data_IF_497749138305
#
_entry.id   IF_497749138305
#
_cell.length_a   1.000
_cell.length_b   1.000
_cell.length_c   1.000
_cell.angle_alpha   90.00
_cell.angle_beta   90.00
_cell.angle_gamma   90.00
#
_symmetry.space_group_name_H-M   'P 1'
#
loop_
_entity.id
_entity.type
_entity.pdbx_description
1 polymer ?
#
# COMPACT_ATOMS: atom_id res chain seq x y z
N UNK A 1 -1.26 9.97 -5.66
CA UNK A 1 -1.28 10.73 -4.36
C UNK A 1 -0.23 10.64 -3.58
N UNK A 2 0.74 11.45 -3.08
CA UNK A 2 2.33 11.20 -2.40
C UNK A 2 2.22 12.52 -1.18
N UNK A 3 2.88 12.20 -0.25
CA UNK A 3 3.05 13.24 1.19
C UNK A 3 4.58 13.34 0.98
N UNK A 4 4.65 14.63 1.27
CA UNK A 4 6.27 15.01 2.10
C UNK A 4 6.37 14.95 3.43
N UNK A 5 4.92 14.87 4.27
CA UNK A 5 4.90 15.00 5.73
C UNK A 5 3.57 14.87 5.81
N UNK A 6 3.20 14.91 6.94
CA UNK A 6 1.70 14.82 7.53
C UNK A 6 0.97 15.65 7.28
N UNK A 7 1.71 17.08 6.68
CA UNK A 7 0.63 17.89 6.33
C UNK A 7 0.72 18.63 4.94
N UNK A 8 1.62 18.31 4.44
CA UNK A 8 1.88 19.31 2.85
C UNK A 8 2.11 17.61 1.82
N UNK A 9 1.44 17.29 1.05
CA UNK A 9 1.05 16.47 0.34
C UNK A 9 0.47 16.87 -1.17
N UNK A 10 0.50 15.54 -2.32
CA UNK A 10 0.11 15.99 -3.79
C UNK A 10 -0.82 15.15 -3.95
N UNK A 11 -1.97 15.16 -4.99
CA UNK A 11 -2.25 14.65 -5.68
C UNK A 11 -2.98 15.02 -7.28
N UNK A 12 -2.67 13.87 -8.30
CA UNK A 12 -2.55 14.20 -9.57
C UNK A 12 -4.29 13.79 -9.90
N UNK A 13 -5.12 14.29 -10.98
CA UNK A 13 -5.72 13.56 -11.54
C UNK A 13 -5.83 13.32 -13.14
N UNK A 14 -6.39 12.17 -13.33
CA UNK A 14 -6.33 11.32 -14.89
C UNK A 14 -7.73 12.35 -15.54
N UNK A 15 -8.59 12.40 -15.35
CA UNK A 15 -9.94 13.02 -15.67
C UNK A 15 -10.07 14.55 -16.17
N UNK A 16 -9.45 14.99 -15.30
CA UNK A 16 -9.35 16.68 -15.37
C UNK A 16 -8.02 17.26 -15.41
N UNK A 17 -7.36 16.19 -16.00
CA UNK A 17 -5.74 16.84 -15.96
C UNK A 17 -5.06 17.91 -14.79
N UNK A 18 -5.73 17.55 -13.74
CA UNK A 18 -5.27 18.89 -13.01
C UNK A 18 -4.59 18.09 -12.15
N UNK A 19 -3.09 19.01 -10.86
CA UNK A 19 -2.40 18.58 -9.85
C UNK A 19 -3.33 19.08 -8.80
N UNK A 20 -2.94 18.64 -7.58
CA UNK A 20 -3.54 19.61 -6.42
C UNK A 20 -2.19 19.34 -5.06
N UNK A 21 -2.32 20.55 -4.78
CA UNK A 21 -1.73 20.22 -3.02
C UNK A 21 -2.00 20.53 -2.21
N UNK A 22 -2.11 20.23 -0.86
CA UNK A 22 -2.66 20.11 0.51
C UNK A 22 -1.42 20.75 1.43
N UNK A 23 -1.72 21.53 2.29
CA UNK A 23 -0.84 21.76 3.37
C UNK A 23 -1.18 21.39 5.05
N UNK A 24 -2.19 20.79 4.76
CA UNK A 24 -3.31 20.80 6.25
C UNK A 24 -3.85 19.14 6.46
N UNK A 25 -2.91 18.07 6.08
CA UNK A 25 -3.08 16.81 5.47
C UNK A 25 -4.40 16.28 5.16
N UNK A 26 -4.67 16.88 3.77
CA UNK A 26 -5.75 16.98 2.81
C UNK A 26 -7.18 16.96 2.79
N UNK A 27 -7.00 18.46 4.31
CA UNK A 27 -8.22 18.83 4.46
C UNK A 27 -8.97 19.87 3.59
N UNK A 28 -7.91 20.43 3.42
CA UNK A 28 -8.24 21.18 1.70
C UNK A 28 -6.83 20.92 0.87
N UNK A 29 -7.26 21.02 -0.67
CA UNK A 29 -6.38 21.23 -1.58
C UNK A 29 -7.04 22.26 -2.79
N UNK A 30 -5.87 22.79 -3.35
CA UNK A 30 -5.45 23.94 -4.03
C UNK A 30 -4.77 23.37 -5.32
N UNK A 31 -5.24 24.00 -6.02
CA UNK A 31 -4.56 23.41 -7.45
C UNK A 31 -2.93 24.26 -7.68
N UNK A 32 -2.67 23.32 -8.80
CA UNK A 32 -1.13 23.95 -9.00
C UNK A 32 -1.51 24.23 -9.77
N UNK A 33 -1.18 25.72 -10.55
CA UNK A 33 -1.26 26.27 -12.09
C UNK A 33 0.20 26.80 -12.69
N UNK A 34 0.89 26.90 -11.81
CA UNK A 34 2.41 27.51 -12.40
C UNK A 34 3.43 26.33 -12.68
N UNK A 35 2.92 25.47 -13.01
CA UNK A 35 3.91 24.64 -14.15
C UNK A 35 3.68 24.83 -15.70
N UNK A 36 4.32 25.09 -16.48
CA UNK A 36 4.56 25.13 -18.06
C UNK A 36 5.52 24.54 -18.46
N UNK A 37 5.06 23.79 -19.48
CA UNK A 37 3.63 23.73 -20.06
C UNK A 37 2.74 22.40 -18.85
N UNK A 38 1.62 23.08 -18.78
CA UNK A 38 1.04 23.07 -17.80
C UNK A 38 0.63 20.87 -17.95
N UNK A 39 1.08 19.84 -16.76
CA UNK A 39 1.23 18.57 -16.90
C UNK A 39 -0.34 18.04 -17.53
N UNK A 40 -0.39 16.87 -17.61
CA UNK A 40 -1.63 16.06 -18.31
C UNK A 40 -1.58 14.92 -17.80
N UNK A 41 -2.82 14.46 -17.03
CA UNK A 41 -2.75 12.98 -16.33
C UNK A 41 -1.57 12.39 -15.64
N UNK A 42 -1.18 13.10 -14.83
CA UNK A 42 0.07 12.50 -13.40
C UNK A 42 -0.44 11.27 -12.80
N UNK A 43 0.06 10.34 -13.30
CA UNK A 43 0.18 8.59 -13.21
C UNK A 43 0.78 8.11 -11.70
N UNK A 44 2.24 8.48 -11.73
CA UNK A 44 2.83 8.33 -10.51
C UNK A 44 3.39 9.90 -9.74
N UNK A 45 3.81 9.68 -8.47
CA UNK A 45 4.18 10.44 -7.84
C UNK A 45 5.13 9.86 -6.69
N UNK A 46 5.99 10.88 -6.66
CA UNK A 46 6.99 9.98 -5.10
C UNK A 46 7.68 11.48 -4.91
N UNK A 47 7.78 11.46 -3.27
CA UNK A 47 8.35 11.85 -2.47
C UNK A 47 9.37 12.00 -1.96
N UNK A 48 11.01 12.62 -2.20
CA UNK A 48 12.04 12.46 -1.77
C UNK A 48 12.28 12.88 -0.58
N UNK A 49 13.08 12.78 0.56
CA UNK A 49 13.76 13.92 2.04
C UNK A 49 12.45 14.64 2.42
N UNK A 50 12.40 15.68 2.63
CA UNK A 50 11.46 16.85 2.88
C UNK A 50 10.94 17.45 2.07
N UNK A 51 11.37 17.96 1.15
CA UNK A 51 11.27 18.63 0.35
C UNK A 51 11.02 18.44 -1.38
N UNK A 52 11.27 17.35 -1.70
CA UNK A 52 11.52 17.10 -3.43
C UNK A 52 10.12 15.51 -3.59
N UNK A 53 9.81 16.28 -4.41
CA UNK A 53 8.46 15.44 -5.68
C UNK A 53 8.57 15.41 -6.45
N UNK A 54 8.60 14.37 -6.86
CA UNK A 54 8.38 13.93 -8.66
C UNK A 54 7.19 14.06 -9.33
N UNK A 55 6.55 13.62 -10.13
CA UNK A 55 5.19 13.40 -10.63
C UNK A 55 5.48 13.02 -12.24
N UNK A 56 4.85 11.75 -12.88
CA UNK A 56 5.09 11.65 -14.24
C UNK A 56 4.19 11.12 -14.50
N UNK A 57 3.20 11.49 -16.50
CA UNK A 57 2.32 11.11 -16.71
C UNK A 57 2.21 11.16 -18.17
N UNK A 58 1.30 10.57 -18.88
CA UNK A 58 0.90 10.71 -20.16
C UNK A 58 0.83 9.52 -20.43
N UNK A 59 -0.68 9.04 -20.15
CA UNK A 59 -1.13 7.52 -20.59
C UNK A 59 -1.85 7.89 -21.80
N UNK A 60 -2.60 8.72 -22.06
CA UNK A 60 -3.25 8.88 -23.07
C UNK A 60 -2.45 9.92 -23.95
N UNK A 61 -1.79 9.40 -25.19
CA UNK A 61 -1.76 9.93 -26.39
C UNK A 61 -1.17 11.57 -26.02
N UNK A 62 -0.89 11.62 -25.14
CA UNK A 62 -0.22 13.25 -24.51
C UNK A 62 1.48 13.13 -24.19
N UNK A 63 2.00 13.76 -24.89
CA UNK A 63 3.50 14.07 -24.44
C UNK A 63 4.08 13.73 -22.81
N UNK A 64 4.93 12.41 -23.41
CA UNK A 64 5.09 11.90 -21.58
C UNK A 64 6.59 12.63 -21.06
N UNK A 65 5.88 13.32 -19.56
CA UNK A 65 6.79 14.46 -18.90
C UNK A 65 7.11 13.73 -17.60
N UNK A 66 7.76 14.17 -16.86
CA UNK A 66 8.48 14.43 -15.61
C UNK A 66 8.03 16.18 -14.85
N UNK A 67 7.51 16.19 -13.74
CA UNK A 67 7.56 17.47 -13.58
C UNK A 67 8.20 16.85 -11.84
N UNK A 68 8.96 17.88 -11.71
CA UNK A 68 9.96 17.89 -10.25
C UNK A 68 9.75 19.38 -9.21
N UNK A 69 9.64 19.13 -8.66
CA UNK A 69 9.93 20.41 -7.43
C UNK A 69 10.84 20.08 -6.03
N UNK A 70 11.63 20.97 -5.92
CA UNK A 70 13.05 20.67 -4.59
C UNK A 70 12.54 21.63 -3.48
N UNK A 71 11.23 22.59 -3.51
CA UNK A 71 10.62 23.26 -2.50
C UNK A 71 9.61 22.74 -2.18
N UNK A 72 9.14 21.40 -1.74
CA UNK A 72 7.61 21.82 -1.39
C UNK A 72 6.68 22.24 -2.54
N UNK A 73 7.19 22.07 -3.23
CA UNK A 73 5.56 22.54 -4.90
C UNK A 73 5.56 24.08 -4.71
N UNK A 74 6.56 24.93 -4.29
CA UNK A 74 6.45 26.36 -4.65
C UNK A 74 6.65 26.85 -6.45
N UNK A 75 7.91 25.59 -6.47
CA UNK A 75 8.29 25.85 -7.85
C UNK A 75 8.52 24.72 -8.43
N UNK A 76 8.41 24.42 -9.28
CA UNK A 76 8.64 23.34 -10.86
C UNK A 76 8.95 23.56 -11.97
N UNK A 77 9.57 22.53 -12.03
CA UNK A 77 10.32 22.05 -13.17
C UNK A 77 9.68 21.13 -14.21
N UNK A 78 9.38 21.37 -15.78
CA UNK A 78 8.76 20.21 -16.46
C UNK A 78 10.25 19.67 -17.46
N UNK A 79 9.97 18.43 -17.27
CA UNK A 79 11.02 17.53 -18.09
C UNK A 79 10.12 17.53 -19.08
N UNK A 80 10.73 17.39 -20.45
CA UNK A 80 9.85 16.39 -21.72
C UNK A 80 10.60 15.34 -21.97
N UNK A 81 10.09 14.13 -21.85
CA UNK A 81 10.25 12.67 -22.15
C UNK A 81 10.39 11.84 -23.16
N UNK A 82 9.43 12.98 -23.88
CA UNK A 82 9.65 12.36 -25.44
C UNK A 82 10.72 11.58 -26.33
N UNK A 83 11.91 11.85 -26.11
CA UNK A 83 13.25 11.30 -26.95
C UNK A 83 13.34 9.99 -25.80
N UNK A 84 12.53 9.44 -24.72
CA UNK A 84 12.69 8.44 -24.35
C UNK A 84 11.35 6.93 -23.67
N UNK A 85 9.99 8.38 -24.15
CA UNK A 85 9.24 7.34 -23.86
C UNK A 85 7.99 7.85 -24.49
N UNK A 86 6.76 6.80 -24.75
CA UNK A 86 5.54 7.32 -25.16
C UNK A 86 4.16 7.30 -24.38
N UNK A 87 4.71 7.16 -22.89
CA UNK A 87 3.62 6.63 -21.87
C UNK A 87 4.60 6.54 -20.75
N UNK A 88 4.18 7.52 -19.30
CA UNK A 88 4.79 7.13 -17.95
C UNK A 88 3.78 6.59 -17.18
N UNK A 89 3.77 5.82 -16.04
CA UNK A 89 3.04 5.47 -15.30
C UNK A 89 3.56 5.38 -13.91
N UNK A 90 4.62 4.96 -14.08
CA UNK A 90 5.09 4.77 -12.43
C UNK A 90 6.58 5.45 -12.36
N UNK A 91 6.99 6.10 -11.15
CA UNK A 91 7.99 7.12 -11.21
C UNK A 91 8.31 6.93 -9.06
N UNK A 92 9.90 6.60 -8.81
CA UNK A 92 10.00 5.87 -7.39
C UNK A 92 11.40 6.81 -7.37
N UNK A 93 11.53 7.17 -6.36
CA UNK A 93 13.57 7.79 -5.86
C UNK A 93 13.74 7.06 -4.78
N UNK A 94 14.94 6.77 -4.71
CA UNK A 94 15.60 6.28 -3.34
C UNK A 94 16.23 7.17 -2.86
N UNK A 95 16.63 7.82 -3.56
CA UNK A 95 17.24 9.32 -3.23
C UNK A 95 16.95 10.39 -3.72
N UNK A 96 17.88 11.31 -3.64
CA UNK A 96 17.87 12.51 -4.49
C UNK A 96 18.19 12.62 -6.19
N UNK A 97 19.48 11.67 -5.81
CA UNK A 97 19.88 11.26 -7.44
C UNK A 97 19.50 10.23 -7.84
N UNK A 98 18.66 9.00 -7.12
CA UNK A 98 19.09 7.74 -7.48
C UNK A 98 17.89 7.75 -7.86
N UNK A 99 16.83 7.52 -8.98
CA UNK A 99 15.40 7.28 -8.83
C UNK A 99 15.43 6.54 -10.48
N UNK A 100 14.27 5.73 -10.75
CA UNK A 100 13.39 5.17 -11.87
C UNK A 100 12.35 5.61 -11.98
N UNK A 101 11.67 5.38 -13.43
CA UNK A 101 10.39 5.61 -14.04
C UNK A 101 10.24 4.93 -14.90
N UNK A 102 9.05 4.36 -14.78
CA UNK A 102 8.29 3.27 -15.57
C UNK A 102 7.04 3.64 -16.61
N UNK A 103 7.00 3.02 -17.56
CA UNK A 103 6.10 2.94 -18.53
C UNK A 103 6.12 2.27 -19.93
N UNK A 104 5.67 2.94 -21.13
CA UNK A 104 6.28 2.76 -22.16
C UNK A 104 7.05 3.01 -23.38
N UNK A 105 7.69 2.72 -24.11
CA UNK A 105 8.34 3.03 -25.89
C UNK A 105 7.71 2.88 -26.85
N UNK A 106 8.05 3.11 -28.36
CA UNK A 106 7.21 2.69 -29.29
C UNK A 106 7.35 1.31 -28.94
N UNK A 107 8.70 0.21 -28.22
CA UNK A 107 9.28 -0.69 -28.90
C UNK A 107 8.88 -2.01 -27.68
N UNK A 108 8.23 -1.11 -26.28
CA UNK A 108 7.15 -2.37 -25.68
C UNK A 108 7.32 -1.22 -23.86
N UNK A 109 7.38 -2.31 -23.17
CA UNK A 109 7.00 -1.49 -21.99
C UNK A 109 8.75 -1.04 -21.04
N UNK A 110 9.25 -0.53 -20.46
CA UNK A 110 10.22 0.12 -19.94
C UNK A 110 10.34 0.45 -18.91
N UNK A 111 11.94 0.29 -17.60
CA UNK A 111 12.44 1.00 -17.12
C UNK A 111 13.54 2.30 -17.72
N UNK A 112 13.51 2.93 -17.25
CA UNK A 112 14.43 4.54 -17.02
C UNK A 112 15.01 4.20 -15.80
N UNK A 113 16.47 4.57 -15.76
CA UNK A 113 17.28 5.39 -14.70
C UNK A 113 17.87 6.33 -14.58
N UNK A 114 17.71 7.37 -13.57
CA UNK A 114 18.40 8.27 -13.19
C UNK A 114 19.51 7.92 -12.41
N UNK A 115 20.86 8.49 -12.36
CA UNK A 115 21.55 9.20 -11.08
C UNK A 115 21.91 10.53 -10.93
N UNK A 116 21.01 11.27 -11.40
CA UNK A 116 21.52 12.76 -11.48
C UNK A 116 20.31 13.23 -11.44
N UNK A 117 19.62 12.81 -9.97
CA UNK A 117 18.26 13.50 -9.77
C UNK A 117 16.85 13.80 -11.43
N UNK A 118 17.06 13.00 -12.37
CA UNK A 118 15.99 13.18 -13.42
C UNK A 118 16.41 13.97 -14.29
N UNK A 119 17.70 14.60 -14.37
CA UNK A 119 19.06 15.29 -15.59
C UNK A 119 18.52 14.72 -16.80
N UNK A 120 19.12 13.26 -16.66
CA UNK A 120 19.48 12.49 -17.53
C UNK A 120 19.25 11.08 -17.29
N UNK A 121 18.02 9.99 -18.60
CA UNK A 121 17.71 8.56 -18.36
C UNK A 121 18.10 8.14 -18.70
N UNK A 122 18.86 7.00 -18.83
CA UNK A 122 18.76 5.69 -19.33
C UNK A 122 17.70 4.42 -19.56
N UNK A 123 17.34 3.52 -20.65
CA UNK A 123 16.66 2.35 -20.58
C UNK A 123 17.52 1.66 -19.63
N UNK A 124 17.03 0.77 -18.71
CA UNK A 124 17.79 -0.54 -18.42
C UNK A 124 17.07 -1.74 -18.55
N UNK A 125 15.42 -1.31 -18.54
CA UNK A 125 14.94 -2.02 -19.17
C UNK A 125 14.06 -2.30 -20.79
N UNK A 126 13.83 -3.03 -21.23
CA UNK A 126 12.84 -3.10 -22.16
C UNK A 126 12.26 -4.37 -22.54
N UNK A 127 10.73 -4.83 -22.51
CA UNK A 127 10.04 -5.53 -22.91
C UNK A 127 9.84 -6.02 -24.42
N UNK A 128 10.29 -5.63 -25.50
CA UNK A 128 10.23 -5.66 -27.25
C UNK A 128 8.95 -5.89 -27.36
N UNK A 129 8.17 -6.20 -26.61
CA UNK A 129 6.47 -6.06 -27.16
C UNK A 129 5.95 -4.96 -27.03
N UNK A 130 5.82 -4.30 -28.20
CA UNK A 130 4.84 -3.25 -28.58
C UNK A 130 3.32 -3.23 -27.82
N UNK A 131 3.49 -2.20 -27.45
CA UNK A 131 1.98 -2.34 -26.92
C UNK A 131 1.93 -2.42 -25.01
N UNK A 132 3.20 -3.52 -24.41
CA UNK A 132 3.05 -3.53 -23.44
C UNK A 132 2.95 -2.12 -22.41
N UNK A 133 3.19 -2.35 -21.15
CA UNK A 133 4.36 -1.11 -20.32
C UNK A 133 4.64 -2.17 -19.04
N UNK A 134 5.38 -1.39 -18.31
CA UNK A 134 5.59 -1.48 -16.73
C UNK A 134 4.88 -0.81 -16.17
N UNK A 135 3.80 -1.45 -15.55
CA UNK A 135 2.97 -0.78 -15.18
C UNK A 135 2.85 0.27 -13.41
N UNK A 136 3.54 -0.79 -12.68
CA UNK A 136 4.02 -0.50 -11.59
C UNK A 136 4.88 -1.44 -11.10
N UNK A 137 5.91 -0.50 -9.80
CA UNK A 137 7.54 -0.95 -9.87
C UNK A 137 7.26 -0.40 -7.92
N UNK A 138 8.22 -1.61 -7.29
CA UNK A 138 8.42 -1.80 -6.00
C UNK A 138 9.96 -1.73 -5.30
N UNK A 139 10.26 -1.20 -4.56
CA UNK A 139 11.51 -1.74 -3.87
C UNK A 139 11.49 -2.36 -2.84
N UNK A 140 12.13 -3.70 -2.57
CA UNK A 140 11.88 -4.48 -1.89
C UNK A 140 12.41 -3.80 -0.49
N UNK A 141 12.04 -3.70 0.45
CA UNK A 141 12.03 -3.21 1.76
C UNK A 141 13.29 -4.05 2.58
N UNK A 142 13.91 -2.83 2.68
CA UNK A 142 15.46 -3.04 3.41
C UNK A 142 16.80 -3.08 2.27
N UNK A 143 16.16 -3.29 0.67
CA UNK A 143 17.18 -3.86 0.07
C UNK A 143 16.78 -3.35 -1.29
N UNK A 144 17.50 -1.80 -1.14
CA UNK A 144 17.27 -1.16 -2.70
C UNK A 144 17.85 -1.77 -4.27
N UNK A 145 18.39 -2.75 -4.18
CA UNK A 145 18.81 -2.94 -5.12
C UNK A 145 18.27 -4.26 -5.72
N UNK A 146 16.95 -4.91 -5.39
CA UNK A 146 16.06 -5.70 -5.86
C UNK A 146 14.86 -4.52 -6.16
N UNK A 147 14.34 -5.06 -7.15
CA UNK A 147 12.63 -3.81 -7.96
C UNK A 147 12.14 -5.29 -8.70
N UNK A 148 11.12 -5.41 -8.02
CA UNK A 148 9.58 -5.97 -8.62
C UNK A 148 8.80 -4.78 -9.66
N UNK A 149 8.45 -5.34 -10.41
CA UNK A 149 7.27 -4.88 -11.77
C UNK A 149 6.65 -5.42 -12.08
N UNK A 150 5.32 -4.28 -12.62
CA UNK A 150 4.29 -5.37 -13.29
C UNK A 150 4.13 -5.12 -14.63
N UNK A 151 3.97 -5.77 -15.41
CA UNK A 151 3.98 -5.33 -17.07
C UNK A 151 2.62 -6.28 -17.35
N UNK A 152 1.65 -4.77 -17.51
CA UNK A 152 -0.07 -5.20 -18.09
C UNK A 152 0.66 -5.03 -19.86
N UNK A 153 0.51 -6.54 -20.41
CA UNK A 153 0.74 -6.98 -21.63
C UNK A 153 -0.78 -6.95 -22.89
N UNK A 154 -0.34 -7.28 -23.73
CA UNK A 154 -1.39 -7.26 -24.86
C UNK A 154 -1.50 -9.14 -25.62
N UNK A 155 -2.62 -9.17 -25.48
CA UNK A 155 -3.55 -10.76 -26.27
C UNK A 155 -2.20 -10.59 -27.73
N UNK A 156 -1.71 -11.80 -27.60
CA UNK A 156 -2.10 -13.36 -27.19
C UNK A 156 -1.32 -13.11 -26.13
N UNK A 157 -0.18 -12.44 -25.28
CA UNK A 157 0.88 -12.43 -24.59
C UNK A 157 0.55 -12.37 -22.98
N UNK A 158 1.01 -13.26 -22.29
CA UNK A 158 0.38 -13.08 -20.65
C UNK A 158 1.06 -11.20 -20.36
N UNK A 159 0.61 -11.11 -18.90
CA UNK A 159 1.01 -9.95 -18.25
C UNK A 159 2.32 -11.02 -17.80
N UNK A 160 3.12 -9.92 -17.18
CA UNK A 160 4.54 -10.11 -16.63
C UNK A 160 5.05 -9.70 -14.86
N UNK A 161 5.96 -10.88 -13.97
CA UNK A 161 6.59 -10.38 -13.21
C UNK A 161 7.90 -10.01 -14.10
N UNK A 162 8.51 -8.78 -13.83
CA UNK A 162 10.01 -8.41 -14.20
C UNK A 162 10.51 -8.33 -12.70
N UNK A 163 11.61 -9.24 -12.02
CA UNK A 163 11.93 -8.45 -11.17
C UNK A 163 13.88 -8.55 -11.31
N UNK A 164 14.60 -7.34 -11.09
CA UNK A 164 16.22 -7.50 -10.92
C UNK A 164 16.44 -7.48 -9.32
N UNK A 165 17.69 -7.95 -9.19
CA UNK A 165 18.42 -8.04 -8.03
C UNK A 165 19.72 -7.39 -7.42
N UNK A 166 20.17 -6.79 -8.33
CA UNK A 166 21.38 -5.71 -8.87
C UNK A 166 20.89 -4.30 -9.67
N UNK A 167 20.20 -3.59 -9.08
CA UNK A 167 19.33 -2.30 -9.08
C UNK A 167 19.53 -2.08 -11.16
N UNK A 168 18.89 -3.30 -11.11
CA UNK A 168 18.51 -3.13 -12.58
C UNK A 168 19.52 -2.90 -13.99
N UNK A 169 21.25 -3.90 -13.33
CA UNK A 169 21.83 -4.53 -14.17
C UNK A 169 21.40 -5.11 -14.78
N UNK A 170 20.60 -6.46 -14.41
CA UNK A 170 20.09 -7.70 -15.37
C UNK A 170 18.79 -7.42 -14.37
N UNK A 171 17.72 -7.89 -15.51
CA UNK A 171 16.44 -8.43 -15.18
C UNK A 171 16.09 -9.86 -15.88
N UNK A 172 14.95 -10.53 -14.44
CA UNK A 172 14.56 -11.93 -14.92
C UNK A 172 12.79 -11.16 -15.52
N UNK A 173 12.13 -12.07 -16.06
CA UNK A 173 10.90 -12.38 -16.44
C UNK A 173 10.20 -13.06 -16.32
N UNK A 174 9.16 -13.26 -15.82
CA UNK A 174 7.99 -14.49 -15.36
C UNK A 174 6.30 -14.29 -15.66
N UNK A 175 5.66 -15.59 -16.71
CA UNK A 175 4.74 -15.09 -16.31
C UNK A 175 3.52 -14.61 -15.34
N UNK A 176 3.16 -13.71 -15.56
CA UNK A 176 1.92 -13.29 -14.41
C UNK A 176 0.40 -14.33 -14.81
N UNK A 177 -0.03 -13.85 -14.04
CA UNK A 177 -1.55 -14.84 -14.40
C UNK A 177 -2.49 -14.89 -15.12
N UNK A 178 -2.44 -13.23 -15.37
CA UNK A 178 -3.17 -12.42 -16.53
C UNK A 178 -2.83 -11.33 -17.32
N UNK A 179 -3.25 -11.15 -18.32
CA UNK A 179 -2.73 -10.58 -19.74
C UNK A 179 -2.55 -8.64 -18.81
N UNK A 180 -3.56 -8.44 -18.01
CA UNK A 180 -3.78 -7.00 -17.58
C UNK A 180 -3.33 -6.65 -16.35
N UNK A 181 -2.23 -7.12 -16.14
CA UNK A 181 -1.45 -7.25 -14.44
C UNK A 181 -0.87 -5.61 -14.12
N UNK A 182 -2.18 -4.93 -12.93
CA UNK A 182 -1.09 -3.74 -12.86
C UNK A 182 -0.61 -4.07 -11.38
N UNK A 183 -0.91 -4.67 -10.34
CA UNK A 183 -0.64 -4.38 -9.13
C UNK A 183 0.60 -5.14 -8.74
N UNK A 184 1.69 -4.79 -7.94
CA UNK A 184 2.17 -6.17 -7.76
C UNK A 184 2.72 -5.46 -6.02
N UNK A 185 3.23 -6.24 -5.27
CA UNK A 185 3.60 -6.02 -4.14
C UNK A 185 4.72 -7.83 -3.84
N UNK A 186 5.82 -7.48 -2.84
CA UNK A 186 6.23 -8.28 -2.59
C UNK A 186 7.22 -7.95 -0.74
N UNK A 187 6.95 -9.12 -0.39
CA UNK A 187 7.20 -8.68 1.26
C UNK A 187 8.94 -9.43 1.18
N UNK A 188 9.22 -10.00 0.20
CA UNK A 188 10.23 -11.34 0.29
C UNK A 188 11.01 -11.61 -1.22
N UNK A 189 12.06 -12.14 -1.43
CA UNK A 189 12.38 -12.31 -2.80
C UNK A 189 10.89 -13.40 -3.67
N UNK A 190 10.58 -14.32 -2.54
CA UNK A 190 10.19 -15.48 -2.95
C UNK A 190 8.37 -15.17 -2.55
N UNK A 191 8.07 -14.54 -1.20
CA UNK A 191 6.79 -14.34 -1.20
C UNK A 191 6.19 -12.89 -1.69
N UNK A 192 5.34 -12.93 -2.54
CA UNK A 192 4.15 -11.60 -2.98
C UNK A 192 2.86 -11.84 -3.37
N UNK A 193 2.60 -10.85 -4.11
CA UNK A 193 0.97 -10.78 -4.73
C UNK A 193 1.29 -9.72 -5.99
N UNK A 194 0.18 -10.16 -7.15
CA UNK A 194 -0.29 -9.64 -8.01
C UNK A 194 -1.51 -9.44 -8.63
N UNK A 195 -2.27 -8.76 -9.47
CA UNK A 195 -3.63 -8.91 -9.65
C UNK A 195 -3.55 -7.63 -10.16
N UNK A 196 -4.54 -7.60 -10.99
CA UNK A 196 -5.60 -7.15 -12.04
C UNK A 196 -6.36 -6.28 -12.40
N UNK A 197 -6.43 -5.93 -14.13
CA UNK A 197 -8.22 -5.56 -13.95
C UNK A 197 -9.69 -6.72 -14.06
N UNK A 198 -8.91 -7.78 -14.13
CA UNK A 198 -10.28 -8.45 -14.06
C UNK A 198 -10.30 -9.66 -13.33
N UNK A 199 -8.86 -9.86 -12.56
CA UNK A 199 -9.14 -10.99 -11.28
C UNK A 199 -8.69 -9.90 -10.13
N UNK A 200 -8.65 -10.77 -8.81
CA UNK A 200 -8.44 -10.31 -7.39
C UNK A 200 -6.78 -10.61 -7.22
N UNK A 201 -6.52 -10.58 -6.09
CA UNK A 201 -5.25 -11.59 -5.65
C UNK A 201 -4.66 -12.75 -6.27
N UNK A 202 -3.64 -12.87 -6.87
CA UNK A 202 -2.84 -14.15 -6.98
C UNK A 202 -1.41 -13.61 -6.04
N UNK A 203 -1.18 -15.13 -5.30
CA UNK A 203 -0.39 -14.51 -4.47
C UNK A 203 0.69 -15.85 -4.89
N UNK A 204 2.03 -16.01 -4.63
CA UNK A 204 3.15 -16.54 -4.82
C UNK A 204 4.20 -16.85 -3.83
N UNK A 205 4.76 -17.87 -3.52
CA UNK A 205 5.72 -18.33 -2.36
C UNK A 205 7.12 -18.52 -2.96
N UNK A 206 7.22 -18.56 -4.61
CA UNK A 206 8.42 -18.79 -5.01
C UNK A 206 8.85 -18.17 -6.00
N UNK A 207 9.12 -16.68 -5.68
CA UNK A 207 8.96 -16.10 -6.27
C UNK A 207 8.71 -15.52 -7.68
N UNK A 208 7.02 -15.83 -8.44
CA UNK A 208 6.78 -15.80 -9.13
C UNK A 208 6.75 -16.69 -10.28
N UNK A 209 7.14 -17.85 -9.61
CA UNK A 209 7.24 -19.41 -10.59
C UNK A 209 6.44 -20.00 -10.54
N UNK A 210 5.08 -20.17 -9.64
CA UNK A 210 4.09 -20.26 -9.32
C UNK A 210 2.71 -19.33 -8.77
N UNK A 211 1.52 -19.48 -9.33
CA UNK A 211 0.63 -18.41 -8.69
C UNK A 211 -0.28 -19.49 -8.20
N UNK A 212 -0.93 -18.70 -7.02
CA UNK A 212 -2.47 -19.59 -6.40
C UNK A 212 -3.46 -17.77 -6.50
N UNK A 213 -4.40 -18.08 -7.07
CA UNK A 213 -5.30 -17.66 -6.88
C UNK A 213 -6.11 -17.61 -5.80
N UNK A 214 -6.10 -16.40 -4.72
CA UNK A 214 -6.81 -16.62 -3.55
C UNK A 214 -8.58 -15.97 -3.49
N UNK A 215 -8.73 -15.57 -4.61
CA UNK A 215 -10.50 -15.78 -4.94
C UNK A 215 -10.59 -14.48 -4.09
N UNK A 216 -9.97 -13.76 -3.71
CA UNK A 216 -10.06 -12.18 -3.39
C UNK A 216 -9.73 -10.88 -3.80
N UNK A 217 -10.21 -9.47 -3.75
CA UNK A 217 -10.88 -8.89 -4.40
C UNK A 217 -10.92 -8.95 -6.04
N UNK A 218 -10.88 -7.37 -6.37
CA UNK A 218 -10.89 -7.67 -8.06
C UNK A 218 -10.58 -6.08 -8.48
N UNK A 219 -10.35 -6.26 -9.63
CA UNK A 219 -9.61 -4.39 -10.06
C UNK A 219 -8.78 -3.55 -9.20
N UNK A 220 -7.65 -4.60 -8.89
CA UNK A 220 -6.38 -3.98 -8.39
C UNK A 220 -5.05 -3.37 -9.14
N UNK A 221 -5.63 -2.13 -8.45
CA UNK A 221 -4.53 -1.19 -9.01
C UNK A 221 -3.25 -1.29 -8.24
N UNK A 222 -2.75 -0.80 -7.39
CA UNK A 222 -1.65 -1.13 -6.67
C UNK A 222 -1.83 -2.24 -5.39
N UNK A 223 -0.81 -2.42 -4.65
CA UNK A 223 -0.45 -3.18 -3.56
C UNK A 223 1.09 -2.15 -2.92
N UNK A 224 1.01 -1.57 -1.57
CA UNK A 224 1.73 -1.02 -1.01
C UNK A 224 2.01 -1.96 0.16
N UNK A 225 3.37 -1.87 0.65
CA UNK A 225 4.20 -3.16 1.58
C UNK A 225 4.72 -1.99 2.35
N UNK A 226 3.59 -1.88 3.49
CA UNK A 226 4.40 -0.90 4.53
C UNK A 226 5.36 -1.60 5.75
N UNK A 227 5.35 -3.10 5.80
CA UNK A 227 6.14 -4.31 5.94
C UNK A 227 5.78 -5.38 6.09
N UNK A 228 6.96 -6.45 6.33
CA UNK A 228 6.73 -7.79 5.98
C UNK A 228 5.61 -8.41 6.73
N UNK A 229 4.82 -7.49 7.54
CA UNK A 229 3.38 -8.15 8.64
C UNK A 229 2.46 -7.17 7.93
N UNK A 230 2.69 -6.32 7.32
CA UNK A 230 1.30 -4.85 6.69
C UNK A 230 1.57 -4.83 5.52
N UNK A 231 0.45 -4.74 4.40
CA UNK A 231 0.24 -4.11 3.55
C UNK A 231 -0.92 -3.66 3.17
N UNK A 232 -1.14 -2.51 2.17
CA UNK A 232 -2.56 -2.41 1.61
C UNK A 232 -2.50 -2.83 0.69
N UNK A 233 -4.10 -2.54 -0.15
CA UNK A 233 -3.88 -2.74 -1.46
C UNK A 233 -5.34 -2.21 -1.81
N UNK A 234 -5.33 -1.43 -3.26
CA UNK A 234 -5.86 -0.73 -3.54
C UNK A 234 -6.85 -1.18 -4.96
N UNK A 235 -7.98 -0.93 -5.40
CA UNK A 235 -9.02 -2.47 -6.16
C UNK A 235 -10.47 -1.72 -6.26
N UNK A 236 -11.44 -2.45 -6.48
CA UNK A 236 -12.97 -2.50 -6.05
C UNK A 236 -13.09 -1.97 -4.46
N UNK A 237 -12.12 -1.88 -3.93
CA UNK A 237 -12.05 -1.66 -2.52
C UNK A 237 -10.92 -1.19 -1.85
N UNK A 238 -10.31 -1.13 -0.87
CA UNK A 238 -9.38 -0.85 0.12
C UNK A 238 -9.10 -2.64 0.62
N UNK A 239 -7.99 -3.08 0.30
CA UNK A 239 -7.38 -4.31 1.36
C UNK A 239 -6.36 -4.07 2.65
N UNK A 240 -6.30 -4.67 3.08
CA UNK A 240 -5.57 -5.02 4.18
C UNK A 240 -4.70 -6.53 4.40
N UNK A 241 -3.70 -6.62 4.15
CA UNK A 241 -2.99 -7.70 4.82
C UNK A 241 -2.09 -7.28 5.78
N UNK A 242 -2.50 -8.51 6.64
CA UNK A 242 -1.95 -7.96 8.30
C UNK A 242 -1.33 -9.61 8.90
N UNK A 243 -0.30 -10.15 8.86
CA UNK A 243 -0.09 -11.20 9.38
C UNK A 243 -0.07 -11.74 10.48
N UNK A 244 -0.74 -10.68 11.19
CA UNK A 244 -0.66 -10.77 12.87
C UNK A 244 -2.06 -11.55 13.11
N UNK A 245 -2.83 -11.32 11.61
CA UNK A 245 -4.10 -12.01 11.63
C UNK A 245 -4.06 -13.98 11.05
N UNK A 246 -2.73 -14.07 11.14
CA UNK A 246 -2.76 -15.68 9.97
C UNK A 246 -3.48 -15.94 10.40
N UNK A 247 -4.64 -16.74 9.20
CA UNK A 247 -5.39 -17.83 9.19
C UNK A 247 -4.88 -18.89 8.98
N UNK A 248 -3.98 -19.74 9.92
CA UNK A 248 -3.71 -20.84 10.01
C UNK A 248 -4.26 -21.35 11.84
N UNK A 249 -4.76 -19.88 12.12
CA UNK A 249 -5.62 -20.16 13.67
C UNK A 249 -6.90 -20.11 13.36
N UNK A 250 -7.52 -20.24 11.52
CA UNK A 250 -8.74 -20.87 11.58
C UNK A 250 -9.40 -22.49 11.30
N UNK A 251 -8.90 -22.68 12.24
CA UNK A 251 -9.40 -24.00 12.65
C UNK A 251 -10.85 -23.37 12.70
N UNK A 252 -11.59 -24.24 12.33
CA UNK A 252 -13.23 -23.25 12.87
C UNK A 252 -13.69 -24.50 14.17
N UNK A 253 -13.15 -23.90 15.00
CA UNK A 253 -13.67 -24.24 16.35
C UNK A 253 -15.10 -23.27 16.29
N UNK A 254 -16.04 -23.75 16.74
CA UNK A 254 -17.83 -23.31 16.55
C UNK A 254 -16.83 -21.95 17.60
N UNK A 255 -16.76 -20.94 16.82
CA UNK A 255 -16.31 -19.58 17.82
C UNK A 255 -17.94 -19.26 18.89
N UNK A 256 -18.12 -19.27 19.95
CA UNK A 256 -18.88 -19.09 20.64
C UNK A 256 -18.88 -17.47 21.26
N UNK A 257 -18.96 -16.44 20.70
CA UNK A 257 -18.51 -15.35 21.20
C UNK A 257 -19.07 -15.19 22.73
N UNK A 258 -17.40 -14.38 23.10
CA UNK A 258 -17.83 -14.10 24.59
C UNK A 258 -18.64 -13.36 24.86
N UNK A 259 -19.37 -13.90 26.03
CA UNK A 259 -20.40 -12.93 26.66
C UNK A 259 -20.14 -11.51 27.16
N UNK A 260 -19.87 -10.31 26.65
CA UNK A 260 -19.26 -9.45 27.03
C UNK A 260 -20.67 -8.35 27.36
N UNK A 261 -20.43 -7.37 28.74
CA UNK A 261 -20.96 -6.50 28.77
C UNK A 261 -19.95 -5.51 29.25
N UNK A 262 -20.29 -4.24 28.72
CA UNK A 262 -19.79 -2.95 29.11
C UNK A 262 -20.63 -2.28 29.88
N UNK A 263 -20.43 -1.65 30.80
CA UNK A 263 -21.09 -0.91 31.48
C UNK A 263 -20.60 0.14 32.51
N UNK A 264 -20.91 1.48 32.30
CA UNK A 264 -21.74 2.49 31.20
C UNK A 264 -21.02 2.49 30.00
N UNK A 265 -21.56 2.39 28.97
CA UNK A 265 -21.11 3.05 27.66
C UNK A 265 -21.63 4.16 27.08
N UNK A 266 -21.68 5.33 27.11
CA UNK A 266 -20.13 5.66 27.05
C UNK A 266 -19.79 5.83 28.61
N UNK A 267 -18.09 5.81 28.61
CA UNK A 267 -17.47 5.71 29.77
C UNK A 267 -17.66 6.97 30.63
N UNK A 268 -17.45 7.00 31.95
CA UNK A 268 -16.99 8.35 32.79
C UNK A 268 -15.68 8.51 33.50
N UNK A 269 -15.00 7.56 34.30
CA UNK A 269 -14.27 7.28 34.88
C UNK A 269 -13.45 6.48 35.35
N UNK A 270 -14.26 4.94 34.95
CA UNK A 270 -14.06 3.54 34.95
C UNK A 270 -14.75 2.68 33.34
N UNK A 271 -13.64 1.79 33.49
CA UNK A 271 -14.47 0.66 32.31
C UNK A 271 -14.40 -0.71 32.82
N UNK A 272 -15.76 -0.68 32.50
CA UNK A 272 -16.62 -2.39 33.70
C UNK A 272 -16.70 -3.18 32.61
N UNK A 273 -16.35 -4.43 32.60
CA UNK A 273 -16.33 -5.63 31.85
C UNK A 273 -17.15 -6.42 32.65
N UNK A 274 -18.31 -6.87 32.71
CA UNK A 274 -19.00 -8.57 32.61
C UNK A 274 -18.35 -9.32 31.51
N UNK A 275 -18.02 -10.44 32.03
CA UNK A 275 -17.66 -11.30 31.13
C UNK A 275 -18.19 -12.90 31.32
N UNK A 276 -19.12 -13.50 30.56
CA UNK A 276 -19.53 -15.02 31.52
C UNK A 276 -18.82 -15.72 30.41
N UNK A 277 -17.84 -16.57 31.20
CA UNK A 277 -17.44 -18.09 30.95
C UNK A 277 -18.28 -19.00 31.12
N UNK A 278 -18.71 -19.87 29.96
CA UNK A 278 -18.58 -21.43 29.94
C UNK A 278 -18.25 -22.26 30.08
N UNK A 279 -17.02 -22.39 30.33
CA UNK A 279 -15.67 -23.37 30.89
C UNK A 279 -14.30 -22.52 31.31
N UNK A 280 -13.23 -23.12 31.87
CA UNK A 280 -12.28 -22.61 31.65
C UNK A 280 -11.53 -22.01 31.05
N UNK A 281 -11.09 -21.56 31.23
CA UNK A 281 -10.48 -20.17 29.44
C UNK A 281 -9.62 -19.23 30.32
N UNK A 282 -8.35 -19.05 29.08
CA UNK A 282 -7.47 -17.87 29.54
C UNK A 282 -8.32 -16.86 29.38
N UNK A 283 -7.76 -15.39 29.46
CA UNK A 283 -7.92 -13.82 29.01
C UNK A 283 -6.96 -13.42 29.26
N UNK A 284 -6.77 -12.89 28.15
CA UNK A 284 -6.17 -11.58 27.56
C UNK A 284 -7.11 -10.27 27.19
N UNK A 285 -6.95 -9.30 27.96
CA UNK A 285 -7.70 -8.07 28.04
C UNK A 285 -7.06 -6.56 27.46
N UNK A 286 -6.68 -5.71 25.89
CA UNK A 286 -6.29 -5.39 25.46
C UNK A 286 -6.45 -3.99 25.22
N UNK A 287 -6.23 -2.67 25.41
CA UNK A 287 -6.93 -1.54 24.97
C UNK A 287 -6.11 -1.04 23.64
N UNK A 288 -7.10 -0.53 22.63
CA UNK A 288 -6.69 0.44 21.28
C UNK A 288 -7.21 1.56 21.57
N UNK A 289 -6.56 2.18 20.38
CA UNK A 289 -7.17 3.68 20.17
C UNK A 289 -7.98 3.18 18.71
N UNK A 290 -8.97 4.51 18.34
CA UNK A 290 -9.49 4.61 17.72
C UNK A 290 -8.71 4.36 15.91
N UNK A 291 -7.40 4.83 16.04
CA UNK A 291 -6.45 3.94 14.91
C UNK A 291 -5.91 2.76 14.89
N UNK A 292 -6.13 2.13 15.56
CA UNK A 292 -5.71 0.76 16.15
C UNK A 292 -4.43 0.29 16.74
N UNK A 293 -3.73 1.85 17.57
CA UNK A 293 -3.02 1.56 18.21
C UNK A 293 -2.92 1.62 19.43
N UNK A 294 -2.29 0.02 20.03
CA UNK A 294 -2.66 -0.70 21.17
C UNK A 294 -1.45 0.56 22.54
N UNK A 295 -2.50 0.26 23.01
CA UNK A 295 -2.19 1.79 24.25
C UNK A 295 -2.07 1.22 25.66
N UNK A 296 -2.70 0.23 25.90
CA UNK A 296 -2.44 -1.18 27.34
C UNK A 296 -2.53 -1.98 27.39
N UNK A 297 -1.80 -3.33 27.98
CA UNK A 297 -2.59 -4.16 28.45
C UNK A 297 -3.52 -3.89 29.42
N UNK A 298 -4.53 -4.51 29.62
CA UNK A 298 -5.73 -4.17 30.73
C UNK A 298 -5.67 -5.53 31.44
N UNK A 299 -5.60 -6.62 31.16
CA UNK A 299 -5.54 -7.93 31.98
C UNK A 299 -4.69 -9.07 31.34
N UNK A 300 -4.22 -9.99 32.08
CA UNK A 300 -4.05 -11.25 31.80
C UNK A 300 -4.21 -12.39 32.28
N UNK A 301 -5.15 -13.32 31.99
CA UNK A 301 -4.68 -14.80 33.09
C UNK A 301 -4.80 -15.57 32.53
N UNK A 302 -3.64 -17.03 32.84
CA UNK A 302 -3.46 -18.11 32.30
C UNK A 302 -4.68 -19.00 32.24
N UNK A 303 -5.62 -19.21 33.45
CA UNK A 303 -6.49 -19.95 34.03
C UNK A 303 -7.72 -19.08 34.82
N UNK A 304 -8.36 -18.64 33.79
CA UNK A 304 -9.87 -17.83 34.57
C UNK A 304 -11.24 -19.22 34.50
N UNK A 305 -11.54 -19.44 35.84
CA UNK A 305 -13.01 -20.56 36.24
C UNK A 305 -13.94 -19.71 35.34
N UNK A 306 -15.20 -20.91 35.00
CA UNK A 306 -16.47 -21.23 34.59
C UNK A 306 -17.05 -19.61 35.33
N UNK A 307 -18.07 -19.22 34.74
CA UNK A 307 -19.01 -18.22 35.48
C UNK A 307 -18.78 -17.03 35.11
N UNK A 308 -19.03 -16.14 35.50
CA UNK A 308 -19.44 -14.46 35.33
C UNK A 308 -17.89 -13.99 35.68
N UNK A 309 -17.58 -13.25 35.41
CA UNK A 309 -16.80 -12.22 36.44
C UNK A 309 -16.47 -11.11 36.15
N UNK A 310 -16.06 -9.90 36.76
CA UNK A 310 -16.23 -8.76 36.97
C UNK A 310 -15.04 -8.09 36.66
N UNK A 311 -14.78 -7.26 35.96
CA UNK A 311 -13.26 -6.46 35.30
C UNK A 311 -13.34 -5.01 35.81
N UNK A 312 -13.06 -3.92 36.17
CA UNK A 312 -12.83 -2.29 36.55
C UNK A 312 -11.11 -2.12 36.18
N UNK A 313 -11.16 -0.77 35.76
CA UNK A 313 -10.20 -0.38 35.27
C UNK A 313 -10.39 1.19 35.18
N UNK A 314 -9.22 1.81 35.65
CA UNK A 314 -9.37 3.02 35.78
C UNK A 314 -9.20 3.69 34.18
N UNK A 315 -10.10 4.61 33.80
CA UNK A 315 -9.95 5.02 32.21
C UNK A 315 -9.32 6.44 32.35
N UNK A 316 -8.18 6.79 32.48
CA UNK A 316 -7.77 8.51 32.22
C UNK A 316 -7.89 9.08 30.95
N UNK A 317 -8.19 8.29 30.04
CA UNK A 317 -8.11 8.31 28.58
C UNK A 317 -8.76 9.37 28.37
N UNK A 318 -8.55 11.14 26.72
CA UNK A 318 -9.01 11.32 26.72
C UNK A 318 -10.75 11.48 26.23
N UNK A 319 -11.76 12.30 26.13
CA UNK A 319 -12.93 11.59 24.96
C UNK A 319 -12.87 11.27 23.82
N UNK A 320 -12.74 10.27 23.42
CA UNK A 320 -12.88 10.14 22.33
C UNK A 320 -13.91 8.21 22.20
N UNK A 321 -12.84 7.64 21.12
CA UNK A 321 -13.78 6.13 20.63
C UNK A 321 -12.02 5.51 21.06
N UNK A 322 -12.02 3.96 21.64
CA UNK A 322 -11.49 3.28 21.81
C UNK A 322 -12.02 1.90 21.31
N UNK A 323 -11.36 0.64 22.12
CA UNK A 323 -11.53 -0.13 21.67
C UNK A 323 -11.07 -1.31 22.63
N UNK A 324 -11.33 -2.13 22.86
CA UNK A 324 -11.14 -3.39 23.80
C UNK A 324 -10.95 -4.71 23.76
N UNK A 325 -10.32 -5.11 23.04
CA UNK A 325 -10.30 -6.60 22.41
C UNK A 325 -9.94 -7.39 23.64
N UNK A 326 -10.58 -8.33 23.44
CA UNK A 326 -10.51 -9.77 24.10
C UNK A 326 -9.88 -11.00 23.93
N UNK A 327 -9.17 -11.46 23.87
CA UNK A 327 -8.50 -13.08 23.39
C UNK A 327 -8.38 -13.98 24.78
N UNK A 328 -9.51 -15.12 24.41
CA UNK A 328 -9.49 -16.75 25.28
C UNK A 328 -9.14 -17.25 24.09
N UNK A 329 -8.82 -19.03 24.91
CA UNK A 329 -8.67 -19.87 23.65
C UNK A 329 -9.84 -20.27 22.92
N UNK A 330 -11.34 -20.16 23.50
CA UNK A 330 -12.22 -20.24 23.15
C UNK A 330 -12.95 -18.90 22.10
N UNK A 331 -12.50 -17.94 22.22
CA UNK A 331 -13.27 -16.74 21.54
C UNK A 331 -12.64 -15.43 21.49
N UNK A 332 -12.60 -14.89 20.74
CA UNK A 332 -12.06 -13.57 20.19
C UNK A 332 -13.20 -12.24 20.56
N UNK A 333 -13.52 -10.94 20.64
CA UNK A 333 -14.10 -10.13 20.86
C UNK A 333 -13.77 -8.35 20.92
N UNK A 334 -14.06 -8.20 19.94
CA UNK A 334 -13.33 -6.33 19.90
C UNK A 334 -15.16 -5.30 20.07
N UNK A 335 -14.67 -4.56 20.97
CA UNK A 335 -15.79 -3.68 21.69
C UNK A 335 -15.30 -2.72 21.46
N UNK A 336 -16.53 -1.48 20.83
CA UNK A 336 -16.20 -0.19 20.99
C UNK A 336 -16.87 0.48 22.10
N UNK A 337 -15.78 1.49 22.94
CA UNK A 337 -16.36 2.21 23.81
C UNK A 337 -16.51 3.21 23.51
N UNK A 338 -16.60 4.24 23.85
CA UNK A 338 -16.92 5.60 24.29
C UNK A 338 -16.81 6.78 25.74
N UNK A 339 -16.05 7.29 25.40
CA UNK A 339 -15.65 8.67 26.34
C UNK A 339 -15.65 9.77 26.39
#
# INVERSE_FOLDING_TARGET
IEFLNQNVGFVGTLTNNKFFKTIDGGTTWSEITNISPAPRAICGLDAVGTSTIYGCGAYFSTTPFIVKSVDSGATWQYINMSSYATGLVEIMFIDENLGYVSGRSATGGIVLKTTDGGQNWVEIYNSGIPGEYVWKMQLLQGNSDVIFGSIESVTPNNGKLIRTTNAGLTWETKNAPEVEIQAVGFISLDHGWMGGHSTGFYETNDGGNTWVNLNVGSNLNRIFIINENLAYASGTTVYKYDQTLSSTDFQEVPRVPLLVKVVPNPIVDKLNLSINFKDSDNLNIELYDHLGRKLKDLFFEEIIQQGEKLYSFDFSYPKGVYYVNLHSNTGRQSIKIIK
#
